data_IF_345844107448
#
_entry.id   IF_345844107448
#
_cell.length_a   1.000
_cell.length_b   1.000
_cell.length_c   1.000
_cell.angle_alpha   90.00
_cell.angle_beta   90.00
_cell.angle_gamma   90.00
#
_symmetry.space_group_name_H-M   'P 1'
#
loop_
_entity.id
_entity.type
_entity.pdbx_description
1 polymer ?
#
# COMPACT_ATOMS: atom_id res chain seq x y z
N UNK A 1 -8.28 -27.98 -8.08
CA UNK A 1 -8.48 -26.94 -7.14
C UNK A 1 -7.62 -25.86 -8.27
N UNK A 2 -8.36 -24.70 -8.49
CA UNK A 2 -8.47 -24.09 -9.87
C UNK A 2 -6.80 -22.94 -9.43
N UNK A 3 -5.89 -23.10 -9.76
CA UNK A 3 -4.91 -22.11 -9.38
C UNK A 3 -4.96 -20.73 -8.81
N UNK A 4 -4.94 -20.42 -7.97
CA UNK A 4 -4.21 -18.82 -7.95
C UNK A 4 -3.78 -17.98 -8.92
N UNK A 5 -4.58 -17.41 -9.90
CA UNK A 5 -4.11 -16.30 -10.83
C UNK A 5 -4.73 -15.15 -10.30
N UNK A 6 -4.31 -14.16 -11.63
CA UNK A 6 -4.48 -13.15 -12.08
C UNK A 6 -5.52 -12.73 -13.02
N UNK A 7 -5.86 -13.90 -13.40
CA UNK A 7 -6.45 -13.84 -15.02
C UNK A 7 -8.11 -12.98 -15.03
N UNK A 8 -8.67 -12.27 -14.10
CA UNK A 8 -9.48 -11.63 -14.04
C UNK A 8 -9.13 -10.33 -14.09
N UNK A 9 -8.05 -9.78 -13.62
CA UNK A 9 -7.35 -8.03 -13.65
C UNK A 9 -6.14 -8.24 -14.37
N UNK A 10 -5.63 -8.96 -14.46
CA UNK A 10 -4.46 -8.55 -15.81
C UNK A 10 -4.56 -8.53 -17.06
N UNK A 11 -4.18 -7.22 -17.62
CA UNK A 11 -3.84 -6.52 -18.47
C UNK A 11 -5.45 -6.86 -18.94
N UNK A 12 -6.27 -6.34 -18.19
CA UNK A 12 -8.24 -6.19 -18.77
C UNK A 12 -8.22 -5.37 -17.80
N UNK A 13 -8.94 -4.28 -18.99
CA UNK A 13 -10.09 -2.78 -18.90
C UNK A 13 -10.90 -3.68 -17.92
N UNK A 14 -10.99 -3.10 -16.33
CA UNK A 14 -12.19 -2.70 -15.62
C UNK A 14 -13.01 -1.80 -15.55
N UNK A 15 -14.14 -1.43 -15.05
CA UNK A 15 -14.46 0.07 -14.65
C UNK A 15 -14.00 -0.40 -13.21
N UNK A 16 -13.53 0.50 -12.47
CA UNK A 16 -13.27 0.60 -11.22
C UNK A 16 -13.95 -0.14 -10.08
N UNK A 17 -14.96 0.04 -10.15
CA UNK A 17 -15.89 -0.66 -9.35
C UNK A 17 -15.73 -2.75 -9.36
N UNK A 18 -15.69 -2.57 -10.95
CA UNK A 18 -15.64 -4.12 -11.06
C UNK A 18 -13.81 -4.60 -10.64
N UNK A 19 -12.94 -3.57 -10.99
CA UNK A 19 -12.03 -4.11 -10.49
C UNK A 19 -11.71 -4.51 -9.05
N UNK A 20 -12.53 -3.67 -7.89
CA UNK A 20 -12.41 -3.73 -6.96
C UNK A 20 -13.31 -4.80 -5.75
N UNK A 21 -14.43 -5.48 -6.91
CA UNK A 21 -14.86 -6.51 -7.00
C UNK A 21 -14.08 -7.70 -6.88
N UNK A 22 -13.21 -7.99 -7.96
CA UNK A 22 -12.49 -8.74 -8.46
C UNK A 22 -11.36 -8.76 -7.18
N UNK A 23 -10.74 -7.61 -6.78
CA UNK A 23 -9.47 -7.75 -5.98
C UNK A 23 -10.06 -8.43 -4.69
N UNK A 24 -11.04 -7.79 -3.97
CA UNK A 24 -11.33 -8.34 -2.86
C UNK A 24 -12.07 -9.95 -3.07
N UNK A 25 -12.75 -10.94 -4.25
CA UNK A 25 -12.55 -11.96 -4.87
C UNK A 25 -11.54 -13.10 -4.77
N UNK A 26 -10.52 -11.89 -5.56
CA UNK A 26 -9.10 -13.23 -5.26
C UNK A 26 -8.30 -13.16 -3.89
N UNK A 27 -8.69 -12.19 -3.18
CA UNK A 27 -8.65 -12.51 -1.36
C UNK A 27 -9.09 -13.04 -0.92
N UNK A 28 -10.55 -13.09 -1.22
CA UNK A 28 -11.23 -14.54 -0.42
C UNK A 28 -11.06 -15.54 -0.67
N UNK A 29 -10.77 -15.75 -2.17
CA UNK A 29 -10.22 -17.17 -2.45
C UNK A 29 -8.83 -17.84 -1.80
N UNK A 30 -7.84 -17.03 -1.37
CA UNK A 30 -7.18 -16.66 -1.39
C UNK A 30 -7.01 -17.19 -0.01
N UNK A 31 -8.22 -16.94 1.11
CA UNK A 31 -8.17 -17.03 2.61
C UNK A 31 -8.95 -18.40 2.74
N UNK A 32 -10.03 -18.78 1.70
CA UNK A 32 -10.26 -20.03 1.91
C UNK A 32 -9.45 -21.21 1.57
N UNK A 33 -8.43 -21.16 0.88
CA UNK A 33 -7.58 -22.15 0.70
C UNK A 33 -6.51 -22.66 2.19
N UNK A 34 -6.40 -23.83 2.14
CA UNK A 34 -5.62 -24.76 3.46
C UNK A 34 -4.35 -22.90 3.21
N UNK A 35 -4.41 -23.11 4.95
CA UNK A 35 -3.11 -22.30 5.04
C UNK A 35 -3.60 -20.77 4.50
N UNK A 36 -4.75 -20.39 4.06
CA UNK A 36 -4.70 -18.94 3.61
C UNK A 36 -4.24 -17.56 4.52
N UNK A 37 -4.86 -17.75 5.79
CA UNK A 37 -4.34 -17.02 6.69
C UNK A 37 -2.72 -16.52 6.90
N UNK A 38 -1.92 -17.73 6.95
CA UNK A 38 -0.25 -18.08 6.83
C UNK A 38 -0.16 -17.51 5.74
N UNK A 39 -0.50 -17.45 4.56
CA UNK A 39 0.14 -17.43 3.44
C UNK A 39 -0.28 -15.72 3.21
N UNK A 40 -1.39 -14.99 3.44
CA UNK A 40 -1.63 -13.83 3.64
C UNK A 40 -0.38 -13.19 4.48
N UNK A 41 -0.17 -13.72 5.54
CA UNK A 41 0.27 -13.02 7.05
C UNK A 41 1.80 -13.06 6.03
N UNK A 42 1.98 -14.38 6.02
CA UNK A 42 4.00 -14.74 5.48
C UNK A 42 4.04 -13.70 3.84
N UNK A 43 3.11 -13.78 2.54
CA UNK A 43 3.18 -12.78 1.71
C UNK A 43 4.96 -13.99 1.05
N UNK A 44 4.92 -15.09 1.17
CA UNK A 44 6.01 -15.61 0.52
C UNK A 44 6.19 -15.48 -0.93
N UNK A 45 5.08 -16.34 -1.30
CA UNK A 45 4.68 -16.61 -2.67
C UNK A 45 4.26 -14.91 -3.85
N UNK A 46 4.81 -15.36 -4.96
CA UNK A 46 4.50 -13.40 -5.51
C UNK A 46 3.31 -13.40 -5.43
N UNK A 47 2.61 -14.17 -5.69
CA UNK A 47 0.71 -13.74 -5.41
C UNK A 47 0.12 -13.53 -4.40
N UNK A 48 0.87 -13.59 -3.15
CA UNK A 48 0.43 -12.69 -1.85
C UNK A 48 0.66 -11.46 -1.86
N UNK A 49 1.98 -11.73 -2.12
CA UNK A 49 2.41 -10.34 -2.09
C UNK A 49 1.81 -9.02 -3.25
N UNK A 50 2.18 -9.67 -4.55
CA UNK A 50 1.29 -8.58 -5.39
C UNK A 50 -0.13 -8.37 -4.65
N UNK A 51 -0.66 -9.03 -4.65
CA UNK A 51 -2.10 -8.90 -4.08
C UNK A 51 -2.24 -8.02 -2.72
N UNK A 52 -1.52 -8.10 -1.91
CA UNK A 52 -1.22 -7.16 -0.64
C UNK A 52 -0.77 -5.80 -0.75
N UNK A 53 0.27 -5.71 -2.08
CA UNK A 53 1.36 -4.38 -2.49
C UNK A 53 0.72 -3.50 -3.26
N UNK A 54 -0.03 -4.19 -4.35
CA UNK A 54 0.14 -3.47 -5.78
C UNK A 54 -1.80 -3.79 -5.70
N UNK A 55 -2.49 -4.44 -5.66
CA UNK A 55 -3.60 -5.17 -6.21
C UNK A 55 -4.73 -4.39 -5.36
N UNK A 56 -4.76 -4.95 -4.08
CA UNK A 56 -5.53 -4.46 -2.44
C UNK A 56 -5.72 -2.41 -2.85
N UNK A 57 -4.40 -2.14 -2.41
CA UNK A 57 -4.45 -0.81 -2.30
C UNK A 57 -5.10 -0.01 -3.78
N UNK A 58 -4.96 -0.26 -5.06
CA UNK A 58 -5.26 -0.09 -6.10
C UNK A 58 -6.75 -0.25 -6.20
N UNK A 59 -7.08 -0.82 -5.78
CA UNK A 59 -8.50 -1.28 -5.48
C UNK A 59 -9.55 0.27 -4.43
N UNK A 60 -8.54 -0.21 -3.03
CA UNK A 60 -8.65 0.93 -1.74
C UNK A 60 -8.86 2.48 -2.95
N UNK A 61 -7.89 2.71 -3.70
CA UNK A 61 -7.63 4.21 -4.10
C UNK A 61 -8.79 4.14 -5.43
N UNK A 62 -9.59 3.15 -6.04
CA UNK A 62 -10.52 3.33 -6.80
C UNK A 62 -11.67 3.84 -6.14
N UNK A 63 -11.57 3.12 -5.03
CA UNK A 63 -13.35 2.89 -4.06
C UNK A 63 -13.12 4.29 -3.80
N UNK A 64 -12.20 4.56 -3.20
CA UNK A 64 -12.29 6.24 -2.28
C UNK A 64 -12.67 7.71 -3.52
N UNK A 65 -11.87 7.66 -5.04
CA UNK A 65 -11.90 7.79 -6.14
C UNK A 65 -13.29 7.94 -6.84
N UNK A 66 -13.53 6.82 -6.95
CA UNK A 66 -14.94 6.82 -7.32
C UNK A 66 -16.33 7.25 -7.30
N UNK A 67 -16.55 8.21 -7.99
CA UNK A 67 -17.84 8.86 -7.59
C UNK A 67 -18.77 8.73 -8.68
N UNK A 68 -20.01 9.70 -8.70
CA UNK A 68 -21.18 10.22 -9.49
C UNK A 68 -20.45 11.49 -10.40
N UNK A 69 -20.39 10.83 -11.84
CA UNK A 69 -19.71 12.01 -12.53
C UNK A 69 -17.88 11.92 -12.61
N UNK A 70 -17.45 10.70 -11.53
CA UNK A 70 -16.26 10.51 -11.69
C UNK A 70 -15.91 8.96 -11.88
N UNK A 71 -15.95 8.44 -13.85
CA UNK A 71 -15.97 6.92 -13.32
C UNK A 71 -14.39 6.68 -13.70
N UNK A 72 -13.96 5.73 -13.31
CA UNK A 72 -12.37 5.50 -13.23
C UNK A 72 -12.80 3.75 -14.06
N UNK A 73 -11.58 3.92 -15.31
CA UNK A 73 -11.25 2.50 -15.87
C UNK A 73 -10.11 2.09 -15.73
N UNK A 74 -9.43 0.92 -15.27
CA UNK A 74 -8.51 0.39 -15.21
C UNK A 74 -7.99 -1.06 -15.83
N UNK A 75 -6.98 -0.62 -15.85
CA UNK A 75 -5.74 -2.22 -16.76
C UNK A 75 -4.41 -2.20 -15.52
N UNK A 76 -4.79 -3.68 -14.87
CA UNK A 76 -3.39 -3.59 -13.99
C UNK A 76 -2.60 -4.43 -14.54
N UNK A 77 -1.06 -4.60 -14.56
CA UNK A 77 -0.15 -5.45 -14.92
C UNK A 77 0.47 -6.24 -14.36
N UNK A 78 1.06 -7.59 -14.47
CA UNK A 78 1.34 -8.60 -13.54
C UNK A 78 2.70 -8.34 -14.27
N UNK A 79 3.51 -7.77 -14.85
CA UNK A 79 4.71 -7.71 -15.33
C UNK A 79 6.01 -6.52 -15.24
N UNK A 80 6.73 -6.57 -15.61
CA UNK A 80 8.08 -5.45 -15.06
C UNK A 80 8.49 -3.92 -15.76
N UNK A 81 7.12 -3.94 -16.37
CA UNK A 81 6.39 -2.38 -16.95
C UNK A 81 7.04 -1.15 -15.83
N UNK A 82 7.11 -0.03 -16.26
CA UNK A 82 7.62 1.33 -15.40
C UNK A 82 6.59 1.16 -14.46
N UNK A 83 5.08 1.03 -14.90
CA UNK A 83 4.28 1.02 -13.85
C UNK A 83 3.32 -0.23 -13.69
N UNK A 84 2.71 -0.14 -12.58
CA UNK A 84 1.98 -1.29 -11.68
C UNK A 84 0.29 -1.47 -12.79
N UNK A 85 -0.44 -0.02 -13.05
CA UNK A 85 -1.80 0.04 -13.63
C UNK A 85 -1.77 1.05 -14.65
N UNK A 86 -2.04 1.33 -15.81
CA UNK A 86 -3.20 2.09 -16.51
C UNK A 86 -4.18 2.80 -16.03
N UNK A 87 -5.01 3.86 -16.37
CA UNK A 87 -6.19 4.00 -16.07
C UNK A 87 -6.85 5.61 -16.83
N UNK A 88 -7.84 5.49 -17.22
CA UNK A 88 -8.67 6.27 -18.41
C UNK A 88 -10.27 6.84 -17.47
N UNK A 89 -10.13 8.04 -17.32
CA UNK A 89 -11.28 8.77 -16.35
C UNK A 89 -12.45 9.70 -17.49
N UNK A 90 -13.58 9.87 -17.35
CA UNK A 90 -14.63 9.95 -17.61
C UNK A 90 -15.70 10.83 -17.01
N UNK A 91 -16.59 11.42 -17.07
CA UNK A 91 -17.94 12.04 -16.59
C UNK A 91 -17.47 13.39 -16.54
N UNK A 92 -18.40 14.44 -15.69
CA UNK A 92 -18.96 15.44 -15.25
C UNK A 92 -17.76 16.33 -14.80
N UNK A 93 -17.34 15.22 -14.08
CA UNK A 93 -16.16 16.20 -12.74
C UNK A 93 -14.98 15.76 -13.60
N UNK A 94 -15.05 14.69 -14.59
CA UNK A 94 -13.28 14.49 -15.20
C UNK A 94 -12.92 16.38 -15.78
N UNK A 95 -14.12 16.55 -16.52
CA UNK A 95 -14.32 17.71 -17.16
C UNK A 95 -14.40 19.18 -17.01
N UNK A 96 -15.16 19.19 -15.93
CA UNK A 96 -15.06 20.23 -15.13
C UNK A 96 -14.07 20.64 -14.37
N UNK A 97 -13.26 19.87 -13.59
CA UNK A 97 -12.66 19.74 -12.79
C UNK A 97 -11.00 19.81 -13.41
N UNK A 98 -10.77 19.54 -14.69
CA UNK A 98 -9.82 19.06 -15.13
C UNK A 98 -8.61 18.44 -14.66
N UNK A 99 -9.55 17.44 -14.45
CA UNK A 99 -8.88 16.34 -13.80
C UNK A 99 -8.21 15.29 -14.79
N UNK A 100 -7.11 13.85 -14.58
CA UNK A 100 -6.74 14.05 -15.67
C UNK A 100 -7.17 12.91 -16.55
N UNK A 101 -7.46 12.73 -17.89
CA UNK A 101 -8.67 11.92 -18.06
C UNK A 101 -8.06 10.22 -18.86
N UNK A 102 -6.23 10.35 -18.47
CA UNK A 102 -5.74 9.12 -18.58
C UNK A 102 -4.63 9.43 -17.66
N UNK A 103 -3.66 8.31 -17.72
CA UNK A 103 -2.72 8.11 -16.96
C UNK A 103 -2.14 7.16 -16.30
N UNK A 104 -0.97 6.84 -15.02
CA UNK A 104 -0.59 5.51 -15.04
C UNK A 104 -0.60 5.70 -13.30
N UNK A 105 -0.60 4.51 -12.97
CA UNK A 105 -0.57 4.00 -10.98
C UNK A 105 0.76 3.61 -11.03
N UNK A 106 1.69 3.94 -10.32
CA UNK A 106 2.45 3.58 -9.51
C UNK A 106 2.05 3.36 -8.43
N UNK A 107 2.44 1.82 -7.49
CA UNK A 107 2.16 1.65 -6.17
C UNK A 107 3.41 1.35 -5.25
N UNK A 108 3.16 1.58 -4.22
CA UNK A 108 4.28 1.17 -3.19
C UNK A 108 4.02 0.75 -1.60
N UNK A 109 5.00 0.29 -0.99
CA UNK A 109 4.00 -0.11 0.41
C UNK A 109 5.92 0.75 1.20
N UNK A 110 5.04 1.60 1.99
CA UNK A 110 6.00 2.45 3.21
C UNK A 110 5.86 1.24 4.23
N UNK A 111 6.68 0.60 4.75
CA UNK A 111 6.77 -0.41 6.13
C UNK A 111 8.21 0.21 6.57
N UNK A 112 7.93 -0.66 8.16
CA UNK A 112 9.32 -0.88 9.24
C UNK A 112 9.85 -1.83 8.39
N UNK A 113 11.40 -1.98 8.81
CA UNK A 113 12.39 -3.07 7.87
C UNK A 113 12.48 -3.76 8.39
N UNK A 114 12.01 -4.20 9.63
CA UNK A 114 11.93 -5.23 10.59
C UNK A 114 10.23 -5.73 9.93
N UNK A 115 9.33 -5.63 9.25
CA UNK A 115 8.36 -5.94 8.67
C UNK A 115 7.96 -7.35 8.93
N UNK A 116 9.06 -7.33 8.15
CA UNK A 116 8.76 -9.36 7.25
C UNK A 116 9.00 -10.20 8.64
N UNK A 117 10.11 -9.58 9.93
CA UNK A 117 10.65 -10.33 11.48
C UNK A 117 9.00 -10.34 12.28
N UNK A 118 8.20 -9.68 12.31
CA UNK A 118 7.30 -9.15 13.01
C UNK A 118 5.90 -10.12 12.54
N UNK A 119 6.07 -10.35 10.92
CA UNK A 119 5.09 -10.95 10.59
C UNK A 119 5.51 -12.90 10.54
N UNK A 120 6.80 -12.91 10.73
CA UNK A 120 7.13 -14.48 10.91
C UNK A 120 6.74 -14.76 12.15
N UNK A 121 7.05 -13.93 13.05
CA UNK A 121 6.69 -13.51 14.89
C UNK A 121 5.52 -14.05 15.81
N UNK A 122 4.36 -13.22 14.52
CA UNK A 122 3.01 -13.48 14.79
C UNK A 122 2.59 -14.55 14.33
N UNK A 123 3.15 -15.35 13.71
CA UNK A 123 3.09 -16.19 12.93
C UNK A 123 3.29 -17.67 13.79
N UNK A 124 4.87 -17.29 14.20
CA UNK A 124 5.28 -18.91 14.69
C UNK A 124 4.92 -18.23 16.50
N UNK A 125 4.59 -17.67 17.41
CA UNK A 125 4.60 -17.35 18.57
C UNK A 125 3.47 -16.97 18.96
N UNK A 126 2.54 -16.51 17.83
CA UNK A 126 1.35 -16.13 18.24
C UNK A 126 0.65 -14.36 18.73
N UNK A 127 2.44 -13.93 19.00
CA UNK A 127 2.47 -12.63 19.63
C UNK A 127 3.32 -11.81 19.73
N UNK A 128 3.75 -10.32 19.43
CA UNK A 128 4.43 -9.56 19.48
C UNK A 128 4.39 -8.11 20.27
N UNK A 129 5.33 -8.09 20.58
CA UNK A 129 5.22 -6.07 21.76
C UNK A 129 4.85 -5.18 20.76
N UNK A 130 6.62 -4.58 19.75
CA UNK A 130 6.53 -4.02 18.80
C UNK A 130 7.22 -4.49 17.58
N UNK A 131 7.09 -4.25 16.57
CA UNK A 131 8.21 -4.10 15.18
C UNK A 131 9.44 -3.84 15.60
N UNK A 132 9.47 -2.76 16.51
CA UNK A 132 10.46 -2.10 17.06
C UNK A 132 11.55 -3.43 17.90
N UNK A 133 12.81 -2.93 17.43
CA UNK A 133 13.66 -3.90 18.25
C UNK A 133 13.57 -5.24 18.00
N UNK A 134 13.08 -5.61 16.95
CA UNK A 134 13.02 -7.04 16.88
C UNK A 134 14.27 -7.76 16.07
N UNK A 135 15.19 -8.84 16.84
CA UNK A 135 16.66 -9.26 16.55
C UNK A 135 16.16 -10.61 15.95
N UNK A 136 16.63 -11.37 15.03
CA UNK A 136 16.93 -12.73 14.65
C UNK A 136 18.01 -13.22 15.16
N UNK A 137 18.02 -14.29 16.44
CA UNK A 137 18.92 -14.80 17.35
C UNK A 137 19.91 -15.83 16.59
N UNK A 138 19.64 -15.88 14.65
CA UNK A 138 20.10 -17.02 14.46
C UNK A 138 21.95 -16.36 14.27
N UNK A 139 22.45 -17.82 15.08
CA UNK A 139 24.05 -17.28 14.37
C UNK A 139 24.73 -18.80 14.18
N UNK A 140 25.86 -18.73 13.62
CA UNK A 140 26.39 -19.94 13.02
C UNK A 140 26.10 -21.04 14.26
N UNK A 141 26.45 -20.48 15.65
CA UNK A 141 26.22 -20.96 16.48
C UNK A 141 25.05 -21.76 17.37
N UNK A 142 23.65 -20.66 16.85
CA UNK A 142 22.63 -21.33 17.39
C UNK A 142 21.44 -21.66 15.95
N UNK A 143 21.52 -22.38 15.56
CA UNK A 143 20.41 -22.90 14.36
C UNK A 143 19.17 -22.63 14.46
N UNK A 144 18.70 -22.52 15.58
CA UNK A 144 17.65 -22.48 15.96
C UNK A 144 16.84 -20.97 16.27
N UNK A 145 16.75 -20.31 14.82
CA UNK A 145 16.84 -19.16 14.77
C UNK A 145 15.04 -18.54 15.41
N UNK A 146 15.43 -17.56 16.67
CA UNK A 146 14.34 -17.27 17.26
C UNK A 146 14.28 -15.56 16.96
N UNK A 147 12.87 -15.17 16.57
CA UNK A 147 12.60 -13.55 16.63
C UNK A 147 12.57 -13.30 18.14
N UNK A 148 13.48 -12.41 18.76
CA UNK A 148 13.42 -12.37 19.91
C UNK A 148 12.56 -10.42 20.15
N UNK A 149 11.57 -10.64 20.71
CA UNK A 149 10.65 -9.24 20.81
C UNK A 149 10.56 -8.79 22.15
N UNK A 150 10.82 -7.69 22.52
CA UNK A 150 11.04 -7.32 24.16
C UNK A 150 9.77 -5.71 24.00
N UNK A 151 9.24 -5.61 25.20
CA UNK A 151 8.82 -4.57 25.39
C UNK A 151 8.82 -2.77 25.10
N UNK A 152 8.75 -1.72 23.88
CA UNK A 152 8.70 -0.98 23.68
C UNK A 152 8.31 0.07 24.42
N UNK A 153 8.35 0.94 24.76
CA UNK A 153 7.27 2.23 25.59
C UNK A 153 7.85 3.59 24.58
N UNK A 154 6.65 4.05 24.02
CA UNK A 154 6.91 5.03 22.81
C UNK A 154 6.14 5.82 23.86
N UNK A 155 7.88 7.15 23.52
CA UNK A 155 6.67 8.80 24.29
C UNK A 155 6.36 9.40 23.02
N UNK A 156 5.97 10.48 23.34
CA UNK A 156 5.09 11.49 23.27
C UNK A 156 5.20 11.43 21.25
N UNK A 157 4.72 10.17 20.48
CA UNK A 157 4.54 9.94 19.55
C UNK A 157 5.19 9.76 18.60
N UNK A 158 6.55 9.57 19.31
CA UNK A 158 7.92 8.94 18.46
C UNK A 158 7.44 7.93 17.36
N UNK A 159 6.53 6.70 17.22
CA UNK A 159 6.11 6.20 16.07
C UNK A 159 5.46 6.74 15.25
N UNK A 160 4.92 7.93 15.24
CA UNK A 160 4.55 8.60 14.04
C UNK A 160 5.69 9.40 13.79
N UNK A 161 6.77 9.51 14.08
CA UNK A 161 7.82 10.50 13.70
C UNK A 161 8.46 9.41 12.72
N UNK A 162 9.01 8.08 13.23
CA UNK A 162 9.28 6.62 12.14
C UNK A 162 8.64 6.88 11.30
N UNK A 163 7.28 6.35 11.48
CA UNK A 163 6.51 6.41 9.96
C UNK A 163 6.60 7.29 8.87
N UNK A 164 6.36 8.31 9.63
CA UNK A 164 6.46 9.96 8.37
C UNK A 164 8.11 9.91 7.83
N UNK A 165 8.97 9.33 8.66
CA UNK A 165 10.25 8.64 7.58
C UNK A 165 10.66 7.91 6.76
N UNK A 166 9.58 6.51 6.51
CA UNK A 166 9.61 5.50 6.24
C UNK A 166 8.94 6.08 5.00
N UNK A 167 7.70 6.79 5.14
CA UNK A 167 7.03 7.04 3.89
C UNK A 167 7.56 8.07 3.38
N UNK A 168 8.14 8.70 4.18
CA UNK A 168 9.31 9.97 3.27
C UNK A 168 10.34 9.53 2.15
N UNK A 169 10.83 8.52 2.64
CA UNK A 169 12.15 7.63 1.87
C UNK A 169 11.70 7.28 0.52
N UNK A 170 10.24 6.21 0.83
CA UNK A 170 9.84 5.29 -0.08
C UNK A 170 9.40 6.65 -1.14
N UNK A 171 8.83 7.10 -0.76
CA UNK A 171 8.14 8.61 -1.57
C UNK A 171 9.29 9.28 -2.52
N UNK A 172 10.81 9.71 -1.77
CA UNK A 172 11.67 9.96 -2.11
C UNK A 172 12.30 9.15 -3.12
N UNK A 173 12.20 7.73 -2.78
CA UNK A 173 13.03 6.59 -3.62
C UNK A 173 11.94 6.70 -5.44
N UNK A 174 10.97 6.83 -5.22
CA UNK A 174 10.15 6.93 -6.33
C UNK A 174 10.44 7.85 -7.34
N UNK A 175 9.99 9.31 -6.57
CA UNK A 175 10.25 10.34 -7.31
C UNK A 175 11.93 10.34 -7.69
N UNK A 176 12.82 10.36 -7.25
CA UNK A 176 14.16 10.16 -7.89
C UNK A 176 14.26 9.12 -9.33
N UNK A 177 13.41 8.28 -9.49
CA UNK A 177 13.35 7.39 -10.72
C UNK A 177 12.96 8.36 -11.86
N UNK A 178 12.40 9.88 -11.25
CA UNK A 178 12.28 10.79 -12.48
C UNK A 178 10.88 10.20 -13.51
N UNK A 179 9.81 9.76 -13.09
CA UNK A 179 8.04 9.51 -13.70
C UNK A 179 8.18 10.70 -14.82
N UNK A 180 7.37 10.19 -15.85
CA UNK A 180 6.88 11.21 -17.01
C UNK A 180 5.36 12.22 -15.77
N UNK A 181 4.98 13.70 -16.27
CA UNK A 181 4.06 13.73 -15.57
C UNK A 181 2.67 12.72 -16.50
N UNK A 182 1.70 12.77 -15.11
CA UNK A 182 0.69 12.09 -15.57
C UNK A 182 0.46 10.72 -14.66
N UNK A 183 0.99 10.48 -13.71
CA UNK A 183 1.45 9.39 -12.66
C UNK A 183 0.80 9.88 -11.13
N UNK A 184 0.26 8.92 -10.79
CA UNK A 184 -0.45 8.83 -9.55
C UNK A 184 0.66 8.00 -8.45
N UNK A 185 0.92 8.50 -7.65
CA UNK A 185 1.46 7.40 -6.49
C UNK A 185 0.56 7.17 -5.26
N UNK A 186 0.52 5.64 -5.16
CA UNK A 186 -0.19 4.79 -4.29
C UNK A 186 0.75 4.51 -3.16
N UNK A 187 0.74 5.22 -2.16
CA UNK A 187 1.68 4.44 -1.05
C UNK A 187 0.94 3.73 0.23
N UNK A 188 0.90 2.59 0.08
CA UNK A 188 0.27 1.87 1.03
C UNK A 188 0.95 1.85 2.28
N UNK A 189 0.69 1.87 3.75
CA UNK A 189 1.50 2.37 4.65
C UNK A 189 1.44 1.17 5.32
N UNK A 190 2.04 -0.28 5.97
CA UNK A 190 2.08 -0.65 6.62
C UNK A 190 2.74 -0.14 7.46
N UNK A 191 1.53 0.03 8.82
CA UNK A 191 1.85 0.74 10.02
C UNK A 191 2.78 0.01 11.31
N UNK A 192 3.30 0.91 11.85
CA UNK A 192 4.34 0.68 12.94
C UNK A 192 3.56 0.56 14.24
N UNK A 193 2.50 0.67 14.46
CA UNK A 193 1.96 0.80 15.75
C UNK A 193 0.10 0.75 15.16
N UNK A 194 -0.53 0.73 15.68
CA UNK A 194 -1.92 1.13 16.20
C UNK A 194 -2.42 2.47 16.28
N UNK A 195 -2.61 3.19 14.92
CA UNK A 195 -3.33 4.57 14.80
C UNK A 195 -4.45 5.17 15.50
N UNK A 196 -4.84 5.69 16.37
CA UNK A 196 -6.17 6.50 16.17
C UNK A 196 -6.28 7.85 15.60
N UNK A 197 -7.66 8.26 14.54
CA UNK A 197 -7.81 8.98 13.59
C UNK A 197 -7.11 9.97 13.64
N UNK A 198 -6.99 10.90 14.73
CA UNK A 198 -6.24 11.80 14.85
C UNK A 198 -4.34 11.82 14.92
N UNK A 199 -3.63 10.60 15.14
CA UNK A 199 -2.59 9.83 15.16
C UNK A 199 -2.13 10.03 13.76
N UNK A 200 -2.98 9.64 12.85
CA UNK A 200 -3.22 9.44 11.42
C UNK A 200 -3.09 10.70 10.87
N UNK A 201 -3.79 11.54 11.16
CA UNK A 201 -4.10 13.09 10.84
C UNK A 201 -3.18 13.50 10.99
N UNK A 202 -2.24 13.75 11.85
CA UNK A 202 -1.22 13.91 12.10
C UNK A 202 0.22 13.84 11.68
N UNK A 203 0.23 12.22 11.54
CA UNK A 203 1.10 11.63 10.30
C UNK A 203 1.39 12.44 8.40
N UNK A 204 -0.03 12.01 8.12
CA UNK A 204 -0.42 12.89 7.14
C UNK A 204 0.30 14.38 6.89
N UNK A 205 -0.13 15.05 7.96
CA UNK A 205 0.06 15.83 7.81
C UNK A 205 1.81 16.39 8.03
N UNK A 206 2.28 15.92 8.57
CA UNK A 206 3.79 15.75 8.95
C UNK A 206 4.15 14.58 7.28
N UNK A 207 4.08 13.74 6.71
CA UNK A 207 4.08 13.84 5.64
C UNK A 207 4.28 14.85 4.42
N UNK A 208 3.34 15.43 4.28
CA UNK A 208 2.43 16.41 3.53
C UNK A 208 3.53 17.88 3.89
N UNK A 209 3.76 18.06 5.22
CA UNK A 209 4.93 18.99 4.76
C UNK A 209 5.73 18.91 4.90
N UNK A 210 6.90 17.55 4.53
CA UNK A 210 7.87 17.46 4.10
C UNK A 210 7.94 16.40 3.05
N UNK A 211 7.07 16.53 2.03
CA UNK A 211 7.26 16.18 0.90
C UNK A 211 8.05 16.70 0.13
N UNK A 212 8.88 15.44 -0.36
CA UNK A 212 10.02 15.62 -1.66
C UNK A 212 9.57 16.46 -2.59
N UNK A 213 9.91 17.17 -3.98
CA UNK A 213 9.41 17.94 -4.98
C UNK A 213 10.09 16.27 -5.81
N UNK A 214 8.04 16.27 -6.50
CA UNK A 214 8.11 15.10 -7.57
C UNK A 214 7.22 15.90 -8.56
N UNK A 215 7.17 14.65 -9.97
CA UNK A 215 6.61 14.99 -10.66
C UNK A 215 4.85 14.01 -10.60
N UNK A 216 4.87 13.48 -9.56
CA UNK A 216 3.32 12.67 -9.31
C UNK A 216 2.37 14.04 -9.18
N UNK A 217 1.32 13.69 -10.37
CA UNK A 217 0.03 14.75 -10.12
C UNK A 217 -0.38 14.34 -8.72
N UNK A 218 -0.29 13.14 -8.42
CA UNK A 218 -1.37 12.83 -6.92
C UNK A 218 -0.15 11.87 -5.84
N UNK A 219 -0.28 12.50 -4.82
CA UNK A 219 0.24 11.32 -3.73
C UNK A 219 -1.25 11.04 -2.78
N UNK A 220 -1.42 9.37 -3.15
CA UNK A 220 -2.39 9.01 -2.61
C UNK A 220 -1.50 8.22 -1.27
N UNK A 221 -2.39 8.39 -0.13
CA UNK A 221 -2.08 7.29 1.00
C UNK A 221 -2.58 6.67 1.33
N UNK A 222 -2.71 5.64 2.03
CA UNK A 222 -3.69 4.55 3.12
C UNK A 222 -2.87 3.79 3.85
N UNK A 223 -3.75 2.73 4.78
CA UNK A 223 -3.49 1.77 5.52
C UNK A 223 -3.91 0.66 5.30
N UNK A 224 -4.35 0.22 4.54
CA UNK A 224 -5.50 -1.76 4.17
C UNK A 224 -6.70 -1.64 4.88
N UNK A 225 -7.15 -0.88 6.04
CA UNK A 225 -8.24 -1.09 6.28
C UNK A 225 -8.90 0.51 6.49
N UNK A 226 -8.24 1.91 6.38
CA UNK A 226 -8.75 3.14 6.10
C UNK A 226 -8.69 3.87 5.07
N UNK A 227 -9.88 3.85 4.09
CA UNK A 227 -9.83 4.91 3.37
C UNK A 227 -10.46 6.06 4.24
N UNK A 228 -9.00 6.96 3.71
CA UNK A 228 -9.53 8.31 4.69
C UNK A 228 -10.50 9.44 4.09
N UNK A 229 -10.99 9.60 4.92
CA UNK A 229 -12.39 10.70 4.38
C UNK A 229 -11.78 11.76 3.88
N UNK A 230 -10.76 12.37 4.01
CA UNK A 230 -10.14 13.38 3.42
C UNK A 230 -8.61 13.47 2.60
N UNK A 231 -8.77 13.60 1.69
CA UNK A 231 -8.19 13.82 0.13
C UNK A 231 -7.13 13.44 0.37
N UNK A 232 -6.71 13.20 -1.39
CA UNK A 232 -5.21 13.39 -1.91
C UNK A 232 -4.25 14.35 -1.36
N UNK A 233 -3.22 14.19 -1.15
CA UNK A 233 -2.20 15.14 -1.06
C UNK A 233 -1.97 15.49 -2.09
N UNK A 234 -2.93 16.60 -2.66
CA UNK A 234 -2.16 17.39 -4.14
C UNK A 234 -0.86 18.06 -4.36
N UNK A 235 0.04 17.91 -5.26
CA UNK A 235 1.35 18.81 -5.15
C UNK A 235 0.63 19.96 -5.89
N UNK A 236 0.24 21.12 -4.97
CA UNK A 236 0.00 22.45 -5.56
C UNK A 236 1.19 22.99 -5.29
N UNK A 237 1.57 23.39 -6.60
CA UNK A 237 2.44 24.23 -7.58
C UNK A 237 1.67 25.37 -7.35
N UNK A 238 1.84 26.89 -7.52
CA UNK A 238 0.94 27.77 -7.97
C UNK A 238 1.35 27.88 -9.72
#
# INVERSE_FOLDING_TARGET
>A
MEDLTYTAVDRVWLDGLQFCREAYRLFERLLAEPDGVKRLRLRIQPFERKLITEILPLAHYLKSMYSLGRYIEVCWHSGNQPFDAEFRQRGEFVEQRGLPKAGFFEITTAQHPNDHLARERLETEGFLFSVHHLKATATKRNPHRKIVSEPVVFSNGSFIDDMAGFILDEIATKAAKGYPPGYTLIVQCSLNHLYLPDEWTTLVGKVRQSLPESTFGEIWMCDGDRPDDRKAIFNSSP
#
